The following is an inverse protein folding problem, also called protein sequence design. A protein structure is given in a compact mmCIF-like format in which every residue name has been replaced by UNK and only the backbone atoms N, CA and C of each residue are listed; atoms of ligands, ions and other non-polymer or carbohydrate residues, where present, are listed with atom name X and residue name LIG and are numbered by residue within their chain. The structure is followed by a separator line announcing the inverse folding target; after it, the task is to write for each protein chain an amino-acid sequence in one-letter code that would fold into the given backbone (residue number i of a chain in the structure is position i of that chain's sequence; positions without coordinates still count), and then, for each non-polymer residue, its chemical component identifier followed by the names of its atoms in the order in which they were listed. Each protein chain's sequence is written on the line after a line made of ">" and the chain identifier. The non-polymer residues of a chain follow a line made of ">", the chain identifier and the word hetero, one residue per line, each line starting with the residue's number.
data_IF_210453154456
#
_entry.id   IF_210453154456
#
_cell.length_a   1.000
_cell.length_b   1.000
_cell.length_c   1.000
_cell.angle_alpha   90.00
_cell.angle_beta   90.00
_cell.angle_gamma   90.00
#
_symmetry.space_group_name_H-M   'P 1'
#
loop_
_entity.id
_entity.type
_entity.pdbx_description
1 polymer ?
#
# COMPACT_ATOMS: atom_id res chain seq x y z
N UNK A 1 -30.25 -38.18 -35.64
CA UNK A 1 -29.65 -38.56 -34.51
C UNK A 1 -28.65 -38.03 -34.09
N UNK A 2 -28.20 -36.55 -34.32
CA UNK A 2 -27.01 -36.14 -34.08
C UNK A 2 -27.33 -34.90 -33.90
N UNK A 3 -28.46 -34.09 -33.33
CA UNK A 3 -28.65 -32.65 -32.92
C UNK A 3 -28.60 -32.46 -31.50
N UNK A 4 -28.44 -33.69 -30.71
CA UNK A 4 -28.55 -33.27 -29.06
C UNK A 4 -27.43 -33.31 -28.59
N UNK A 5 -26.36 -34.00 -28.62
CA UNK A 5 -25.44 -34.16 -28.06
C UNK A 5 -24.47 -32.37 -28.09
N UNK A 6 -24.42 -31.55 -29.26
CA UNK A 6 -24.21 -30.47 -28.73
C UNK A 6 -24.93 -29.13 -28.21
N UNK A 7 -26.64 -29.54 -27.74
CA UNK A 7 -26.33 -28.46 -26.80
C UNK A 7 -26.42 -28.78 -25.17
N UNK A 8 -26.24 -30.39 -25.28
CA UNK A 8 -25.59 -30.45 -23.86
C UNK A 8 -24.29 -30.19 -23.62
N UNK A 9 -23.48 -30.08 -24.43
CA UNK A 9 -22.16 -30.17 -24.48
C UNK A 9 -21.96 -28.27 -23.78
N UNK A 10 -23.06 -27.59 -24.63
CA UNK A 10 -22.81 -26.29 -24.80
C UNK A 10 -23.37 -25.81 -22.97
N UNK A 11 -24.41 -26.77 -22.70
CA UNK A 11 -25.47 -26.28 -21.73
C UNK A 11 -24.02 -26.98 -20.19
N UNK A 12 -23.52 -27.41 -20.50
CA UNK A 12 -22.54 -28.28 -19.43
C UNK A 12 -21.57 -27.32 -19.24
N UNK A 13 -21.16 -27.01 -20.26
CA UNK A 13 -20.07 -25.58 -20.43
C UNK A 13 -20.30 -23.80 -19.80
N UNK A 14 -21.94 -23.81 -19.95
CA UNK A 14 -22.40 -22.55 -19.16
C UNK A 14 -22.87 -22.74 -18.22
N UNK A 15 -22.98 -23.94 -17.01
CA UNK A 15 -23.50 -24.30 -16.27
C UNK A 15 -21.75 -24.16 -15.12
N UNK A 16 -20.87 -24.63 -16.49
CA UNK A 16 -19.41 -24.52 -15.35
C UNK A 16 -19.01 -23.68 -15.35
N UNK A 17 -18.87 -22.14 -16.36
CA UNK A 17 -18.42 -21.25 -16.67
C UNK A 17 -19.41 -20.10 -15.39
N UNK A 18 -20.51 -21.04 -15.08
CA UNK A 18 -21.80 -19.95 -13.84
C UNK A 18 -20.80 -20.44 -13.09
N UNK A 19 -20.58 -21.47 -12.45
CA UNK A 19 -20.32 -21.99 -10.97
C UNK A 19 -18.22 -21.39 -11.01
N UNK A 20 -17.59 -21.46 -12.06
CA UNK A 20 -16.29 -20.68 -11.72
C UNK A 20 -16.43 -18.90 -11.62
N UNK A 21 -17.27 -18.85 -12.07
CA UNK A 21 -16.94 -17.19 -11.68
C UNK A 21 -18.18 -17.12 -10.63
N UNK A 22 -18.32 -17.90 -9.91
CA UNK A 22 -19.10 -17.97 -8.55
C UNK A 22 -18.35 -18.07 -7.67
N UNK A 23 -17.20 -19.00 -7.96
CA UNK A 23 -15.94 -19.30 -6.71
C UNK A 23 -14.73 -18.39 -6.69
N UNK A 24 -14.73 -17.78 -8.36
CA UNK A 24 -13.54 -16.81 -8.54
C UNK A 24 -14.53 -15.37 -7.49
N UNK A 25 -15.17 -15.09 -7.49
CA UNK A 25 -15.88 -13.65 -6.41
C UNK A 25 -15.47 -14.39 -4.92
N UNK A 26 -15.74 -15.30 -5.00
CA UNK A 26 -15.42 -15.82 -2.95
C UNK A 26 -13.62 -15.99 -2.83
N UNK A 27 -12.78 -16.19 -3.91
CA UNK A 27 -11.37 -16.34 -3.70
C UNK A 27 -10.99 -14.73 -3.76
N UNK A 28 -11.34 -13.99 -4.63
CA UNK A 28 -11.61 -12.41 -4.98
C UNK A 28 -11.45 -12.39 -3.39
N UNK A 29 -12.75 -11.78 -2.88
CA UNK A 29 -12.95 -11.56 -1.56
C UNK A 29 -12.03 -11.59 -0.55
N UNK A 30 -11.57 -13.20 -0.30
CA UNK A 30 -11.12 -14.04 0.58
C UNK A 30 -9.69 -13.29 0.74
N UNK A 31 -9.36 -13.11 -0.71
CA UNK A 31 -7.67 -12.99 -0.35
C UNK A 31 -7.46 -11.33 -0.49
N UNK A 32 -8.47 -10.12 -0.79
CA UNK A 32 -8.72 -9.03 -0.14
C UNK A 32 -8.88 -8.61 1.19
N UNK A 33 -9.15 -9.52 1.94
CA UNK A 33 -9.84 -9.73 3.87
C UNK A 33 -8.25 -10.23 4.30
N UNK A 34 -7.54 -10.95 3.31
CA UNK A 34 -6.17 -11.60 4.44
C UNK A 34 -5.26 -10.32 3.62
N UNK A 35 -5.21 -9.53 2.79
CA UNK A 35 -4.88 -8.35 2.28
C UNK A 35 -4.91 -7.35 3.60
N UNK A 36 -6.16 -7.02 3.75
CA UNK A 36 -6.58 -6.10 4.98
C UNK A 36 -6.35 -6.33 6.36
N UNK A 37 -5.79 -7.92 6.75
CA UNK A 37 -5.69 -8.17 8.00
C UNK A 37 -3.99 -7.71 7.84
N UNK A 38 -3.51 -8.38 6.59
CA UNK A 38 -2.11 -8.09 6.71
C UNK A 38 -1.49 -6.95 6.61
N UNK A 39 -2.36 -5.69 5.89
CA UNK A 39 -1.83 -4.48 6.10
C UNK A 39 -2.08 -3.98 7.74
N UNK A 40 -3.01 -4.27 8.51
CA UNK A 40 -3.54 -3.76 9.64
C UNK A 40 -2.26 -4.28 10.77
N UNK A 41 -1.35 -5.36 9.94
CA UNK A 41 -0.45 -5.83 11.48
C UNK A 41 0.95 -5.04 10.86
N UNK A 42 1.29 -4.56 9.33
CA UNK A 42 2.17 -3.59 9.26
C UNK A 42 1.77 -1.90 9.51
N UNK A 43 0.53 -1.35 9.35
CA UNK A 43 0.43 -0.16 9.88
C UNK A 43 0.07 -0.22 11.71
N UNK A 44 0.13 -1.01 11.96
CA UNK A 44 0.32 -0.97 13.60
C UNK A 44 1.28 -0.34 13.99
N UNK A 45 2.72 -0.88 13.31
CA UNK A 45 3.61 -0.84 13.60
C UNK A 45 4.10 0.88 13.68
N UNK A 46 4.24 1.40 12.89
CA UNK A 46 4.23 3.15 13.02
C UNK A 46 3.40 3.38 13.95
N UNK A 47 1.90 3.11 14.11
CA UNK A 47 1.19 3.74 15.31
C UNK A 47 1.59 3.40 16.72
N UNK A 48 2.50 2.13 17.25
CA UNK A 48 3.41 2.42 18.37
C UNK A 48 4.92 2.84 18.54
N UNK A 49 5.07 3.64 17.50
CA UNK A 49 7.03 4.51 17.96
C UNK A 49 6.86 5.29 18.59
N UNK A 50 5.95 6.47 19.39
CA UNK A 50 6.02 6.87 20.20
C UNK A 50 5.94 5.95 21.32
N UNK A 51 5.62 5.10 21.68
CA UNK A 51 5.50 3.88 22.60
C UNK A 51 7.19 3.19 22.60
N UNK A 52 7.25 2.98 21.15
CA UNK A 52 8.98 1.75 21.29
C UNK A 52 9.97 3.04 21.47
N UNK A 53 9.84 4.24 20.99
CA UNK A 53 10.54 5.56 21.43
C UNK A 53 10.89 5.62 22.86
N UNK A 54 9.78 5.87 23.53
CA UNK A 54 9.71 6.05 25.12
C UNK A 54 10.32 4.21 25.68
N UNK A 55 9.59 3.59 25.26
CA UNK A 55 10.63 2.40 26.25
C UNK A 55 11.71 1.92 26.13
N UNK A 56 12.29 2.35 24.93
CA UNK A 56 13.70 1.93 24.65
C UNK A 56 14.98 3.25 24.41
N UNK A 57 14.40 4.66 24.40
CA UNK A 57 14.96 5.35 25.18
C UNK A 57 15.73 6.20 23.18
N UNK A 58 14.74 5.76 22.18
CA UNK A 58 15.11 5.98 20.85
C UNK A 58 15.14 7.22 19.98
N UNK A 59 16.31 7.37 19.51
CA UNK A 59 16.13 8.65 18.79
C UNK A 59 15.12 8.49 17.28
N UNK A 60 14.82 9.83 17.06
CA UNK A 60 13.80 9.76 15.67
C UNK A 60 14.34 9.64 14.88
N UNK A 61 16.42 9.47 14.68
CA UNK A 61 16.42 9.09 13.76
C UNK A 61 16.75 7.08 13.56
N UNK A 62 16.66 6.64 14.53
CA UNK A 62 16.37 5.44 15.12
C UNK A 62 15.02 4.71 14.93
N UNK A 63 13.78 5.52 14.87
CA UNK A 63 12.54 5.20 14.54
C UNK A 63 12.47 5.42 13.15
N UNK A 64 12.87 6.46 12.50
CA UNK A 64 12.96 6.49 11.26
C UNK A 64 13.99 5.35 10.35
N UNK A 65 15.06 4.78 11.66
CA UNK A 65 15.49 3.38 10.60
C UNK A 65 14.85 2.33 10.69
N UNK A 66 14.07 1.92 11.86
CA UNK A 66 12.99 0.95 11.61
C UNK A 66 12.20 1.27 10.73
N UNK A 67 11.40 2.01 10.23
CA UNK A 67 11.04 2.21 9.03
C UNK A 67 11.51 2.17 7.49
N UNK A 68 12.53 2.41 7.71
CA UNK A 68 13.63 2.04 6.73
C UNK A 68 13.58 0.31 6.46
N UNK A 69 14.26 0.05 7.50
CA UNK A 69 14.25 -1.80 7.24
C UNK A 69 12.92 -2.30 6.76
N UNK A 70 12.08 -2.05 7.98
CA UNK A 70 10.56 -2.39 7.31
C UNK A 70 10.40 -2.32 5.46
N UNK A 71 10.83 -0.95 5.11
CA UNK A 71 10.33 -0.55 3.73
C UNK A 71 11.00 -1.38 2.62
N UNK A 72 12.74 -1.30 3.25
CA UNK A 72 13.34 -1.56 1.85
C UNK A 72 13.40 -3.64 1.79
N UNK A 73 13.05 -4.13 3.09
CA UNK A 73 12.79 -5.81 2.58
C UNK A 73 11.57 -6.00 2.37
N UNK A 74 10.20 -5.28 2.68
CA UNK A 74 9.26 -5.53 2.11
C UNK A 74 9.24 -5.14 -0.02
N UNK A 75 9.80 -4.30 0.03
CA UNK A 75 10.19 -3.85 -1.19
C UNK A 75 11.05 -4.05 -2.52
N UNK A 76 12.05 -4.59 -1.75
CA UNK A 76 13.32 -4.73 -2.62
C UNK A 76 13.03 -6.02 -3.02
N UNK A 77 13.12 -6.79 -1.95
CA UNK A 77 12.57 -8.61 -1.93
C UNK A 77 11.37 -8.72 -2.91
N UNK A 78 10.81 -8.21 -3.23
CA UNK A 78 9.24 -8.47 -3.88
C UNK A 78 9.83 -8.92 -5.14
N UNK A 79 10.79 -7.52 -6.23
CA UNK A 79 10.90 -8.36 -7.48
C UNK A 79 11.49 -10.02 -7.44
N UNK A 80 12.81 -9.77 -7.03
CA UNK A 80 13.12 -11.45 -6.75
C UNK A 80 12.18 -12.60 -6.28
N UNK A 81 11.26 -12.16 -5.37
CA UNK A 81 10.11 -13.08 -5.17
C UNK A 81 8.94 -13.38 -6.58
N UNK A 82 8.93 -12.08 -6.95
CA UNK A 82 7.87 -12.81 -8.18
C UNK A 82 8.93 -12.92 -9.11
N UNK A 83 9.94 -13.30 -9.41
CA UNK A 83 10.46 -13.95 -10.26
C UNK A 83 10.75 -15.31 -10.02
N UNK A 84 10.97 -15.09 -8.44
CA UNK A 84 10.92 -16.83 -8.22
C UNK A 84 9.68 -17.91 -8.21
N UNK A 85 8.58 -16.45 -8.20
CA UNK A 85 7.09 -17.18 -7.80
C UNK A 85 6.81 -17.63 -9.44
N UNK A 86 7.02 -17.01 -10.29
CA UNK A 86 6.70 -17.36 -12.01
C UNK A 86 7.49 -18.42 -12.26
N UNK A 87 8.87 -18.90 -12.22
CA UNK A 87 9.08 -20.50 -12.40
C UNK A 87 9.01 -21.24 -11.21
N UNK A 88 8.34 -21.29 -10.42
CA UNK A 88 8.44 -22.16 -8.77
C UNK A 88 7.07 -21.71 -8.53
N UNK A 89 6.27 -22.89 -9.26
CA UNK A 89 4.39 -22.17 -8.42
C UNK A 89 4.34 -23.45 -7.36
N UNK A 90 4.60 -22.68 -6.25
CA UNK A 90 4.23 -23.56 -4.99
C UNK A 90 3.16 -23.12 -4.02
N UNK A 91 2.27 -24.03 -3.54
CA UNK A 91 0.82 -23.31 -2.73
C UNK A 91 1.75 -23.36 -1.67
N UNK A 92 2.88 -22.97 -1.17
CA UNK A 92 3.29 -23.44 0.33
C UNK A 92 3.60 -21.85 0.54
N UNK A 93 4.05 -20.81 -0.68
CA UNK A 93 4.53 -20.08 -0.69
C UNK A 93 3.66 -18.71 -0.47
N UNK A 94 2.16 -18.98 -0.52
CA UNK A 94 1.33 -17.98 0.37
C UNK A 94 1.67 -17.84 1.79
N UNK A 95 1.04 -19.60 2.67
CA UNK A 95 1.45 -19.03 3.70
C UNK A 95 2.39 -19.36 4.54
N UNK A 96 3.76 -19.26 3.80
CA UNK A 96 4.92 -18.81 4.28
C UNK A 96 5.06 -17.86 4.61
N UNK A 97 4.68 -16.35 3.81
CA UNK A 97 5.02 -15.23 3.98
C UNK A 97 4.07 -15.00 5.04
N UNK A 98 3.23 -15.48 5.74
CA UNK A 98 2.64 -15.17 7.27
C UNK A 98 2.98 -16.21 8.59
N UNK A 99 4.48 -17.19 7.96
CA UNK A 99 4.93 -17.56 8.95
C UNK A 99 6.51 -16.72 9.29
N UNK A 100 6.45 -15.90 8.26
CA UNK A 100 7.31 -14.73 8.42
C UNK A 100 7.07 -13.68 9.39
N UNK A 101 5.87 -13.49 8.99
CA UNK A 101 4.98 -12.04 9.70
C UNK A 101 4.85 -12.53 11.48
N UNK A 102 4.59 -13.80 11.57
CA UNK A 102 4.49 -14.70 12.75
C UNK A 102 5.74 -14.52 13.79
N UNK A 103 6.84 -14.77 12.99
CA UNK A 103 7.90 -14.77 13.58
C UNK A 103 8.01 -13.48 13.72
N UNK A 104 8.42 -12.45 13.17
CA UNK A 104 8.34 -10.99 13.53
C UNK A 104 7.57 -10.55 14.58
N UNK A 105 6.12 -10.81 14.70
CA UNK A 105 4.89 -10.89 16.05
C UNK A 105 5.96 -11.15 17.19
N UNK A 106 6.19 -12.14 17.46
CA UNK A 106 6.61 -12.60 18.46
C UNK A 106 7.95 -12.16 18.69
N UNK A 107 8.96 -11.94 17.80
CA UNK A 107 9.85 -11.68 18.35
C UNK A 107 10.02 -9.66 18.77
N UNK A 108 8.95 -9.42 18.17
CA UNK A 108 8.73 -7.85 18.27
C UNK A 108 7.95 -7.75 19.97
N UNK A 109 7.38 -8.35 20.13
CA UNK A 109 6.71 -8.90 21.65
C UNK A 109 7.42 -8.85 22.92
N UNK A 110 8.76 -9.13 22.55
CA UNK A 110 9.41 -10.03 23.43
C UNK A 110 11.07 -8.94 23.18
N UNK A 111 11.11 -7.99 22.61
CA UNK A 111 12.12 -7.20 22.05
C UNK A 111 12.73 -6.68 23.66
N UNK A 112 13.80 -6.66 23.77
CA UNK A 112 14.55 -5.86 24.75
C UNK A 112 15.40 -5.29 24.45
N UNK A 113 15.91 -4.53 23.20
CA UNK A 113 16.67 -4.07 22.25
C UNK A 113 16.68 -3.78 21.07
N UNK A 114 17.11 -2.29 20.33
CA UNK A 114 16.68 -1.96 19.08
C UNK A 114 17.20 -2.92 18.03
N UNK A 115 17.85 -3.86 18.31
CA UNK A 115 18.79 -4.79 17.39
C UNK A 115 17.78 -5.71 16.83
N UNK A 116 16.89 -6.77 18.17
CA UNK A 116 15.63 -7.20 17.91
C UNK A 116 14.76 -6.88 17.25
N UNK A 117 14.22 -5.28 17.89
CA UNK A 117 12.78 -4.74 16.91
C UNK A 117 13.47 -4.90 15.15
N UNK A 118 14.91 -4.67 14.79
CA UNK A 118 15.20 -4.25 13.77
C UNK A 118 14.74 -5.69 12.63
N UNK A 119 15.51 -6.73 13.87
CA UNK A 119 14.83 -8.42 12.98
C UNK A 119 13.95 -8.74 13.11
N UNK A 120 12.87 -7.88 13.87
CA UNK A 120 11.34 -8.30 13.88
C UNK A 120 10.70 -7.62 12.49
N UNK A 121 10.93 -6.31 12.19
CA UNK A 121 10.39 -6.13 11.40
C UNK A 121 11.05 -6.29 10.30
N UNK A 122 12.14 -6.44 9.57
CA UNK A 122 13.12 -7.21 9.43
C UNK A 122 11.95 -8.39 8.34
N UNK A 123 11.96 -9.33 9.59
CA UNK A 123 10.58 -10.42 8.95
C UNK A 123 9.28 -10.36 8.64
N UNK A 124 8.84 -9.02 8.75
CA UNK A 124 7.82 -8.75 8.76
C UNK A 124 7.43 -7.97 7.23
N UNK A 125 8.89 -7.69 6.99
CA UNK A 125 8.96 -6.94 5.55
C UNK A 125 9.09 -7.97 4.77
N UNK A 126 9.90 -9.20 5.06
CA UNK A 126 9.92 -10.16 4.20
C UNK A 126 8.73 -10.59 4.01
N UNK A 127 7.62 -11.27 5.20
CA UNK A 127 6.25 -11.82 4.87
C UNK A 127 5.56 -11.04 4.06
N UNK A 128 5.30 -9.74 3.88
CA UNK A 128 4.80 -8.49 3.08
C UNK A 128 5.39 -9.01 1.59
N UNK A 129 6.76 -8.71 1.41
CA UNK A 129 7.47 -8.63 0.39
C UNK A 129 7.27 -10.33 -0.43
N UNK A 130 6.50 -11.10 0.14
CA UNK A 130 6.23 -12.52 -0.35
C UNK A 130 4.58 -12.39 -0.48
N UNK A 131 4.01 -12.01 0.35
CA UNK A 131 2.45 -11.52 -0.27
C UNK A 131 1.79 -10.91 -0.49
N UNK A 132 2.11 -10.04 -1.15
CA UNK A 132 1.86 -9.01 -1.85
C UNK A 132 1.88 -9.06 -3.58
N UNK A 133 2.86 -9.73 -4.23
CA UNK A 133 2.68 -10.05 -5.32
C UNK A 133 2.12 -11.04 -5.51
N UNK A 134 2.08 -12.34 -4.76
CA UNK A 134 1.59 -13.23 -4.90
C UNK A 134 -0.62 -12.96 -4.43
N UNK A 135 -0.42 -12.41 -3.73
CA UNK A 135 -1.84 -11.85 -3.71
C UNK A 135 -2.44 -11.15 -4.76
N UNK A 136 -1.52 -10.20 -5.28
CA UNK A 136 -2.35 -9.59 -6.60
C UNK A 136 -2.18 -10.81 -7.89
N UNK A 137 -1.52 -11.62 -7.87
CA UNK A 137 -1.39 -12.76 -8.95
C UNK A 137 -2.62 -13.74 -8.97
N UNK A 138 -3.42 -14.01 -7.88
CA UNK A 138 -4.66 -14.76 -7.23
C UNK A 138 -5.26 -14.00 -7.11
N UNK A 139 -5.60 -12.74 -6.81
CA UNK A 139 -6.72 -11.17 -7.31
C UNK A 139 -6.85 -11.42 -8.72
N UNK A 140 -5.88 -11.01 -9.45
CA UNK A 140 -6.11 -11.57 -10.93
C UNK A 140 -6.97 -12.53 -11.64
N UNK A 141 -6.22 -14.02 -11.36
CA UNK A 141 -6.50 -15.03 -11.68
C UNK A 141 -8.07 -15.67 -10.92
N UNK A 142 -8.67 -14.83 -10.49
CA UNK A 142 -10.00 -14.76 -9.74
C UNK A 142 -10.91 -13.76 -10.37
N UNK A 143 -10.46 -12.93 -11.44
CA UNK A 143 -10.79 -11.64 -11.99
C UNK A 143 -11.83 -12.23 -13.43
N UNK A 144 -12.53 -13.43 -13.43
CA UNK A 144 -13.22 -13.52 -14.62
C UNK A 144 -12.53 -12.82 -15.92
N UNK A 145 -11.43 -12.39 -15.97
CA UNK A 145 -11.25 -11.63 -17.20
C UNK A 145 -11.35 -9.40 -16.41
N UNK A 146 -12.01 -9.79 -15.48
CA UNK A 146 -12.30 -8.21 -15.07
C UNK A 146 -10.78 -7.85 -14.08
N UNK A 147 -9.93 -7.99 -14.94
CA UNK A 147 -8.46 -7.54 -13.88
C UNK A 147 -8.10 -6.30 -13.77
N UNK A 148 -9.07 -4.93 -14.08
CA UNK A 148 -8.85 -3.72 -13.58
C UNK A 148 -9.91 -3.58 -12.10
N UNK A 149 -11.31 -4.33 -11.95
CA UNK A 149 -11.83 -4.44 -10.75
C UNK A 149 -11.54 -5.68 -9.73
N UNK A 150 -10.91 -6.51 -9.91
CA UNK A 150 -9.95 -7.46 -8.98
C UNK A 150 -8.61 -6.52 -8.09
N UNK A 151 -7.95 -5.81 -8.91
CA UNK A 151 -7.08 -5.13 -8.60
C UNK A 151 -7.68 -4.11 -7.18
N UNK A 152 -8.68 -3.52 -7.83
CA UNK A 152 -9.14 -2.91 -7.15
C UNK A 152 -10.21 -3.07 -6.03
N UNK A 153 -10.32 -4.17 -5.94
CA UNK A 153 -11.04 -4.90 -4.29
C UNK A 153 -9.75 -5.16 -3.74
N UNK A 154 -8.59 -5.90 -4.20
CA UNK A 154 -7.69 -6.15 -3.95
C UNK A 154 -6.59 -4.97 -3.12
N UNK A 155 -6.78 -3.73 -2.89
CA UNK A 155 -6.14 -2.31 -3.10
C UNK A 155 -6.89 -1.87 -2.00
N UNK A 156 -8.55 -2.22 -2.49
CA UNK A 156 -8.87 -1.52 -0.94
C UNK A 156 -9.04 -2.67 0.23
N UNK A 157 -8.85 -3.60 0.19
CA UNK A 157 -8.65 -4.60 1.32
C UNK A 157 -7.22 -4.12 2.04
N UNK A 158 -6.10 -4.09 1.26
CA UNK A 158 -4.69 -3.32 1.86
C UNK A 158 -5.13 -2.08 2.11
N UNK A 159 -5.63 -1.18 1.59
CA UNK A 159 -5.98 0.39 2.08
C UNK A 159 -6.54 0.50 3.75
N UNK A 160 -7.73 -0.33 3.40
CA UNK A 160 -8.42 -0.52 4.53
C UNK A 160 -7.69 -1.07 5.60
N UNK A 161 -6.90 -2.10 5.64
CA UNK A 161 -5.89 -2.75 6.86
C UNK A 161 -4.58 -1.62 6.85
N UNK A 162 -4.65 -0.86 6.54
CA UNK A 162 -3.12 0.19 6.71
C UNK A 162 -4.27 1.21 7.68
N UNK A 163 -5.01 1.67 7.28
CA UNK A 163 -5.91 2.38 8.26
C UNK A 163 -6.48 1.98 9.47
N UNK A 164 -6.93 0.57 9.31
CA UNK A 164 -7.03 0.02 10.73
C UNK A 164 -6.21 0.01 11.77
N UNK A 165 -4.87 -0.23 11.11
CA UNK A 165 -3.42 -0.34 12.29
C UNK A 165 -3.92 0.72 12.99
N UNK A 166 -3.63 1.77 13.28
CA UNK A 166 -3.54 2.93 14.16
C UNK A 166 -4.38 2.24 15.21
N UNK A 167 -5.99 2.21 15.10
CA UNK A 167 -6.99 2.01 15.41
C UNK A 167 -6.66 0.76 16.59
N UNK A 168 -6.05 -0.56 15.92
CA UNK A 168 -6.19 -1.91 16.84
C UNK A 168 -4.77 -1.34 17.77
N UNK A 169 -3.84 -0.25 17.42
CA UNK A 169 -3.02 -0.14 18.34
C UNK A 169 -3.21 0.37 19.25
N UNK A 170 -3.57 1.47 19.43
CA UNK A 170 -4.52 2.16 20.49
C UNK A 170 -5.70 1.38 21.21
N UNK A 171 -6.67 0.62 20.89
CA UNK A 171 -7.44 -0.29 21.39
C UNK A 171 -6.56 -1.63 22.22
N UNK A 172 -5.23 -2.45 21.67
CA UNK A 172 -5.05 -4.18 21.74
C UNK A 172 -3.67 -3.43 22.49
N UNK A 173 -2.74 -2.24 22.11
CA UNK A 173 -1.58 -2.62 22.02
C UNK A 173 -1.58 -1.37 23.27
N UNK A 174 -1.52 -0.26 23.37
CA UNK A 174 -1.14 0.58 23.82
C UNK A 174 -1.77 0.43 25.40
N UNK A 175 -2.94 -0.34 25.91
CA UNK A 175 -3.43 -0.35 26.96
C UNK A 175 -2.52 -1.65 27.47
N UNK A 176 -2.20 -2.60 27.01
CA UNK A 176 -1.72 -4.25 27.56
C UNK A 176 0.19 -3.69 27.45
N UNK A 177 0.85 -2.42 26.47
CA UNK A 177 2.41 -2.03 26.54
C UNK A 177 2.50 -3.40 25.47
N UNK A 178 4.16 -3.42 25.02
CA UNK A 178 4.31 -4.12 23.84
C UNK A 178 4.08 -5.47 23.55
N UNK A 179 3.94 -6.11 24.77
CA UNK A 179 3.41 -7.65 24.77
C UNK A 179 2.02 -7.31 24.32
N UNK A 180 1.34 -6.96 24.17
CA UNK A 180 -0.15 -6.59 23.13
C UNK A 180 0.07 -7.23 21.71
N UNK A 181 1.18 -6.68 21.26
CA UNK A 181 1.43 -7.17 19.59
C UNK A 181 1.55 -8.80 19.61
N UNK A 182 1.48 -9.78 20.64
CA UNK A 182 1.42 -10.78 20.30
C UNK A 182 -0.17 -11.16 20.11
N UNK A 183 -0.83 -10.25 20.03
CA UNK A 183 -2.08 -11.01 19.95
C UNK A 183 -2.55 -10.68 18.29
N UNK A 184 -1.84 -9.99 17.62
CA UNK A 184 -1.96 -9.80 16.35
C UNK A 184 -1.51 -11.52 15.69
N UNK A 185 -0.28 -12.48 16.55
CA UNK A 185 -0.29 -13.35 16.37
C UNK A 185 -1.42 -14.68 15.81
N UNK A 186 -2.43 -14.24 16.67
CA UNK A 186 -3.90 -15.20 16.25
C UNK A 186 -4.11 -14.48 14.77
N UNK A 187 -4.06 -13.47 14.21
CA UNK A 187 -4.41 -12.91 13.13
C UNK A 187 -3.25 -13.77 11.78
N UNK A 188 -2.24 -13.55 11.93
CA UNK A 188 -1.06 -14.45 11.24
C UNK A 188 -1.53 -15.65 11.56
N UNK A 189 -1.93 -16.40 12.53
CA UNK A 189 -2.06 -18.00 11.95
C UNK A 189 -3.16 -18.24 11.34
N UNK A 190 -4.49 -17.39 11.57
CA UNK A 190 -5.83 -17.61 10.87
C UNK A 190 -5.16 -17.12 9.38
N UNK A 191 -4.66 -16.33 8.88
CA UNK A 191 -4.27 -15.93 8.33
C UNK A 191 -3.72 -17.15 6.78
N UNK A 192 -2.57 -17.59 7.82
CA UNK A 192 -1.84 -18.66 7.00
C UNK A 192 -2.68 -20.16 7.09
N UNK A 193 -3.56 -20.45 7.58
CA UNK A 193 -4.39 -20.89 7.54
C UNK A 193 -5.34 -21.03 5.73
N UNK A 194 -5.83 -20.25 6.38
CA UNK A 194 -6.77 -19.44 4.45
C UNK A 194 -6.07 -19.31 3.72
N UNK A 195 -4.59 -19.11 4.20
CA UNK A 195 -3.62 -18.31 2.81
C UNK A 195 -3.15 -20.24 2.12
N UNK A 196 -3.30 -21.27 2.75
CA UNK A 196 -3.47 -22.57 2.67
C UNK A 196 -4.28 -23.14 1.19
N UNK A 197 -5.38 -22.68 2.17
CA UNK A 197 -6.68 -22.92 1.17
C UNK A 197 -6.35 -22.67 -0.61
N UNK A 198 -6.27 -20.88 -0.51
CA UNK A 198 -5.80 -19.97 -1.53
C UNK A 198 -4.58 -20.57 -2.27
N UNK A 199 -3.53 -20.97 -1.91
CA UNK A 199 -2.59 -21.29 -1.97
C UNK A 199 -2.60 -22.62 -3.09
N UNK A 200 -3.39 -23.61 -2.89
CA UNK A 200 -3.84 -24.68 -3.08
C UNK A 200 -4.96 -24.64 -4.50
N UNK A 201 -5.73 -23.48 -3.91
CA UNK A 201 -6.35 -23.13 -5.56
C UNK A 201 -5.76 -22.56 -6.40
N UNK A 202 -4.91 -21.83 -6.33
CA UNK A 202 -4.09 -21.10 -7.34
C UNK A 202 -3.33 -21.75 -8.01
N UNK A 203 -2.36 -22.45 -7.56
CA UNK A 203 -1.98 -23.74 -8.12
C UNK A 203 -2.73 -24.66 -8.94
N UNK A 204 -3.78 -25.08 -8.66
CA UNK A 204 -5.00 -25.52 -9.35
C UNK A 204 -5.16 -24.62 -10.83
N UNK A 205 -5.27 -23.19 -10.74
CA UNK A 205 -5.67 -22.44 -11.51
C UNK A 205 -4.42 -21.89 -12.72
N UNK A 206 -3.48 -22.07 -12.29
CA UNK A 206 -2.53 -21.73 -13.38
C UNK A 206 -1.98 -23.01 -14.49
N UNK A 207 -2.92 -24.01 -14.03
CA UNK A 207 -2.85 -25.12 -14.81
C UNK A 207 -3.78 -25.03 -15.85
N UNK A 208 -4.80 -24.26 -15.50
CA UNK A 208 -5.97 -24.07 -16.70
C UNK A 208 -5.51 -23.05 -17.53
N UNK A 209 -5.25 -21.23 -17.10
CA UNK A 209 -5.18 -20.65 -17.92
C UNK A 209 -3.98 -20.88 -18.52
N UNK A 210 -2.59 -21.70 -18.87
CA UNK A 210 -1.89 -21.78 -19.44
C UNK A 210 -2.50 -21.84 -21.14
N UNK A 211 -3.98 -21.90 -21.43
CA UNK A 211 -4.47 -22.34 -22.57
C UNK A 211 -5.16 -20.93 -23.16
N UNK A 212 -5.63 -19.76 -22.12
CA UNK A 212 -5.81 -18.80 -22.74
C UNK A 212 -4.99 -17.75 -23.78
N UNK A 213 -5.40 -17.28 -24.68
CA UNK A 213 -4.40 -16.34 -25.47
C UNK A 213 -4.62 -14.78 -24.98
N UNK A 214 -3.69 -14.08 -24.86
CA UNK A 214 -3.67 -13.09 -24.20
C UNK A 214 -4.39 -12.12 -25.05
N UNK A 215 -5.34 -10.87 -25.11
CA UNK A 215 -5.77 -9.96 -25.92
C UNK A 215 -4.85 -8.76 -25.29
N UNK A 216 -4.39 -8.10 -27.12
CA UNK A 216 -3.42 -7.06 -26.89
C UNK A 216 -4.13 -6.02 -26.74
N UNK A 217 -3.91 -4.82 -26.38
CA UNK A 217 -4.34 -3.42 -26.47
C UNK A 217 -3.34 -2.71 -27.00
N UNK A 218 -3.68 -2.19 -27.88
CA UNK A 218 -2.49 -1.20 -28.83
C UNK A 218 -3.16 0.38 -28.66
N UNK A 219 -2.38 1.44 -28.14
CA UNK A 219 -3.23 3.17 -27.99
C UNK A 219 -2.15 3.74 -28.88
N UNK A 220 -2.06 4.38 -29.95
CA UNK A 220 -1.22 4.85 -30.43
C UNK A 220 -0.85 6.43 -30.52
N UNK A 221 -0.08 6.98 -29.21
CA UNK A 221 0.29 8.27 -30.18
C UNK A 221 2.20 8.59 -29.28
N UNK A 222 2.48 8.81 -30.53
CA UNK A 222 4.09 8.71 -30.79
C UNK A 222 4.76 9.83 -30.43
N UNK A 223 5.48 9.27 -29.32
CA UNK A 223 6.26 10.48 -28.18
C UNK A 223 7.28 9.83 -28.70
N UNK A 224 8.36 11.06 -29.22
CA UNK A 224 9.63 9.97 -29.12
C UNK A 224 10.44 9.63 -27.59
N UNK A 225 11.00 8.69 -27.31
CA UNK A 225 11.69 8.23 -26.50
C UNK A 225 12.20 9.10 -25.42
N UNK A 226 12.80 10.27 -25.58
CA UNK A 226 13.22 10.98 -24.74
C UNK A 226 12.35 11.99 -24.51
N UNK A 227 11.30 12.27 -24.86
CA UNK A 227 9.44 13.01 -24.26
C UNK A 227 8.88 11.76 -23.10
N UNK A 228 8.98 10.31 -23.58
CA UNK A 228 8.94 9.08 -22.38
C UNK A 228 9.01 9.67 -21.32
N UNK A 229 11.03 9.48 -21.45
CA UNK A 229 11.76 9.40 -20.29
C UNK A 229 11.35 10.46 -19.51
N UNK A 230 11.59 11.73 -19.94
CA UNK A 230 10.85 12.82 -19.70
C UNK A 230 9.62 13.28 -18.98
N UNK A 231 8.19 12.32 -19.27
CA UNK A 231 7.29 12.32 -18.15
C UNK A 231 7.04 11.35 -17.53
N UNK A 232 8.00 10.27 -17.58
CA UNK A 232 8.18 9.08 -16.75
C UNK A 232 8.85 9.83 -15.74
N UNK A 233 9.95 10.43 -15.32
CA UNK A 233 11.26 11.86 -14.48
C UNK A 233 10.10 12.49 -14.13
N UNK A 234 9.31 13.04 -14.60
CA UNK A 234 8.49 13.86 -13.84
C UNK A 234 6.87 13.26 -12.89
N UNK A 235 6.70 12.12 -13.59
CA UNK A 235 6.06 11.17 -12.73
C UNK A 235 6.95 10.50 -11.59
N UNK A 236 7.98 10.04 -11.57
CA UNK A 236 8.81 9.96 -10.41
C UNK A 236 9.35 10.97 -9.38
N UNK A 237 9.09 12.16 -9.73
CA UNK A 237 9.23 13.10 -8.94
C UNK A 237 8.08 13.76 -8.16
N UNK A 238 6.90 13.87 -8.65
CA UNK A 238 5.68 13.62 -8.10
C UNK A 238 5.33 12.80 -7.30
N UNK A 239 5.59 11.20 -7.49
CA UNK A 239 5.74 10.16 -6.89
C UNK A 239 6.61 10.46 -5.55
N UNK A 240 7.87 10.77 -5.61
CA UNK A 240 9.13 11.36 -4.57
C UNK A 240 7.86 12.08 -3.67
N UNK A 241 7.40 13.40 -4.47
CA UNK A 241 6.65 14.21 -3.49
C UNK A 241 5.78 13.78 -2.11
N UNK A 242 4.55 12.73 -3.33
CA UNK A 242 3.93 12.58 -2.61
C UNK A 242 4.12 10.88 -1.46
N UNK A 243 4.77 10.25 -1.67
CA UNK A 243 5.55 9.79 -0.54
C UNK A 243 6.46 10.13 0.08
N UNK A 244 6.95 10.82 0.22
CA UNK A 244 7.93 11.77 0.97
C UNK A 244 7.20 12.21 2.37
N UNK A 245 6.04 12.96 1.83
CA UNK A 245 4.81 13.55 2.61
C UNK A 245 4.13 12.67 3.73
N UNK A 246 3.75 11.95 3.13
CA UNK A 246 2.61 10.78 3.21
C UNK A 246 2.95 9.88 4.80
N UNK A 247 4.87 9.49 4.21
CA UNK A 247 5.29 8.96 5.17
C UNK A 247 5.93 10.04 6.44
N UNK A 248 6.12 11.29 6.22
CA UNK A 248 5.69 12.06 6.94
C UNK A 248 4.67 11.86 8.54
N UNK A 249 3.71 12.20 7.28
CA UNK A 249 2.28 12.09 8.39
C UNK A 249 2.30 10.68 9.08
N UNK A 250 2.69 9.67 8.20
CA UNK A 250 2.51 8.25 8.88
C UNK A 250 3.80 7.81 10.04
N UNK A 251 4.60 8.49 9.73
CA UNK A 251 5.78 8.42 11.14
C UNK A 251 5.51 9.19 11.84
N UNK A 252 5.31 10.45 11.70
CA UNK A 252 5.87 11.34 12.81
C UNK A 252 4.65 12.11 13.28
N UNK A 253 3.51 11.74 12.61
CA UNK A 253 1.73 12.49 12.91
C UNK A 253 1.31 12.52 14.44
N UNK A 254 2.06 11.48 14.96
CA UNK A 254 1.41 11.05 16.54
C UNK A 254 2.52 11.54 17.09
N UNK A 255 3.76 11.85 16.94
CA UNK A 255 4.60 12.67 17.95
C UNK A 255 4.25 14.22 17.37
N UNK A 256 3.76 14.87 16.53
CA UNK A 256 3.49 16.15 16.12
C UNK A 256 2.31 16.30 17.08
N UNK A 257 1.67 15.52 17.15
CA UNK A 257 -0.30 15.64 17.89
C UNK A 257 0.81 15.69 19.38
N UNK A 258 1.03 14.88 19.85
CA UNK A 258 1.95 14.70 21.15
C UNK A 258 2.33 16.11 21.41
N UNK A 259 3.46 16.26 20.89
CA UNK A 259 3.99 17.48 21.03
C UNK A 259 3.43 18.76 21.15
N UNK A 260 2.73 19.16 19.95
CA UNK A 260 1.89 19.95 19.80
C UNK A 260 0.70 20.59 20.70
N UNK A 261 0.43 19.34 20.93
CA UNK A 261 -1.37 19.37 22.01
C UNK A 261 -1.21 18.46 23.37
N UNK A 262 -0.23 18.31 23.40
CA UNK A 262 -0.17 17.17 24.79
C UNK A 262 -1.46 16.19 25.07
N UNK A 263 -1.31 15.17 23.37
CA UNK A 263 -2.44 14.79 23.73
C UNK A 263 -1.86 13.12 23.83
N UNK A 264 -2.80 12.35 24.54
CA UNK A 264 -2.28 10.60 24.79
C UNK A 264 -1.96 10.22 23.53
N UNK A 265 -0.54 9.17 23.61
CA UNK A 265 -0.44 8.06 22.39
C UNK A 265 -1.64 7.62 21.99
N UNK A 266 -2.67 7.14 22.96
CA UNK A 266 -4.02 6.92 22.11
C UNK A 266 -4.54 7.83 21.36
N UNK A 267 -4.65 8.69 21.90
CA UNK A 267 -5.55 9.71 21.21
C UNK A 267 -4.82 10.10 19.89
N UNK A 268 -3.25 10.30 20.13
CA UNK A 268 -3.07 10.67 18.50
C UNK A 268 -2.89 9.48 17.65
N UNK A 269 -2.89 8.34 18.06
CA UNK A 269 -3.22 7.41 17.13
C UNK A 269 -4.80 6.97 16.15
N UNK A 270 -5.58 7.58 17.44
CA UNK A 270 -7.00 7.56 16.76
C UNK A 270 -7.17 8.65 15.57
N UNK A 271 -6.29 9.84 15.74
CA UNK A 271 -6.31 11.11 14.41
C UNK A 271 -5.41 10.33 13.60
N UNK A 272 -4.34 9.63 13.89
CA UNK A 272 -3.77 9.16 12.50
C UNK A 272 -4.87 7.99 11.67
N UNK A 273 -5.53 7.45 12.50
CA UNK A 273 -6.26 6.15 11.89
C UNK A 273 -7.76 7.21 10.76
N UNK A 274 -8.09 8.69 11.45
CA UNK A 274 -8.82 8.98 10.77
C UNK A 274 -8.41 9.72 9.36
N UNK A 275 -6.62 10.04 9.42
CA UNK A 275 -6.37 10.34 8.18
C UNK A 275 -6.16 9.32 7.33
N UNK A 276 -5.77 8.10 7.46
CA UNK A 276 -5.35 7.19 6.61
C UNK A 276 -6.96 6.31 6.12
N UNK A 277 -8.09 6.56 6.96
CA UNK A 277 -9.31 6.26 6.46
C UNK A 277 -9.38 7.00 5.64
N UNK A 278 -9.54 8.63 5.51
CA UNK A 278 -9.44 9.19 4.34
C UNK A 278 -8.99 9.31 2.98
N UNK A 279 -7.54 8.54 3.75
CA UNK A 279 -6.87 8.20 2.08
C UNK A 279 -7.70 7.57 1.47
N UNK A 280 -7.91 5.60 2.27
CA UNK A 280 -8.90 5.30 1.38
C UNK A 280 -10.15 5.44 0.33
N UNK A 281 -10.64 6.49 1.13
CA UNK A 281 -12.13 7.11 0.41
C UNK A 281 -11.50 7.68 -1.03
N UNK A 282 -10.22 8.78 -0.46
CA UNK A 282 -9.54 9.31 -1.40
C UNK A 282 -8.81 8.42 -2.75
N UNK A 283 -8.48 7.87 -2.43
CA UNK A 283 -8.29 6.58 -2.93
C UNK A 283 -9.15 5.68 -4.28
N UNK A 284 -10.07 5.50 -3.81
CA UNK A 284 -11.53 5.03 -4.58
C UNK A 284 -11.81 6.58 -5.33
N UNK A 285 -12.07 7.76 -4.92
CA UNK A 285 -12.57 8.59 -5.48
C UNK A 285 -11.44 8.76 -6.52
N UNK A 286 -10.38 9.19 -6.53
CA UNK A 286 -9.34 9.36 -7.42
C UNK A 286 -9.51 8.46 -8.65
N UNK A 287 -9.39 6.87 -8.44
CA UNK A 287 -9.94 5.98 -9.39
C UNK A 287 -10.70 6.46 -10.13
N UNK A 288 -12.27 6.88 -10.27
CA UNK A 288 -13.38 7.08 -10.68
C UNK A 288 -13.25 8.45 -10.93
N UNK A 289 -12.84 9.52 -10.40
CA UNK A 289 -12.48 10.99 -11.15
C UNK A 289 -11.45 10.72 -12.30
N UNK A 290 -10.23 10.02 -12.31
CA UNK A 290 -9.69 10.18 -13.48
C UNK A 290 -9.89 9.45 -14.36
N UNK A 291 -10.94 8.39 -14.18
CA UNK A 291 -11.60 7.88 -15.60
C UNK A 291 -12.37 8.51 -16.07
N UNK A 292 -13.48 9.45 -15.27
CA UNK A 292 -14.26 10.48 -16.32
C UNK A 292 -13.69 12.01 -16.68
N UNK A 293 -12.51 12.37 -15.88
CA UNK A 293 -11.79 13.86 -15.84
C UNK A 293 -10.57 13.89 -16.45
N UNK A 294 -9.90 12.26 -16.26
CA UNK A 294 -8.08 12.66 -17.30
C UNK A 294 -7.57 12.73 -15.71
N UNK A 295 -6.47 11.85 -15.96
CA UNK A 295 -5.60 11.49 -15.03
C UNK A 295 -5.05 12.35 -14.64
N UNK A 296 -4.43 13.04 -15.85
CA UNK A 296 -3.36 14.45 -15.44
C UNK A 296 -3.92 15.06 -14.66
N UNK A 297 -5.70 15.19 -14.51
CA UNK A 297 -5.95 16.55 -13.52
C UNK A 297 -5.78 15.95 -12.59
N UNK A 298 -6.35 14.72 -12.32
CA UNK A 298 -6.11 14.21 -10.71
C UNK A 298 -4.65 13.82 -10.41
N UNK A 299 -3.58 13.38 -10.74
CA UNK A 299 -2.41 14.15 -10.59
C UNK A 299 -2.14 15.46 -10.21
N UNK A 300 -2.51 16.44 -10.30
CA UNK A 300 -2.05 17.70 -10.52
C UNK A 300 -2.91 18.22 -9.48
N UNK A 301 -4.28 17.69 -9.24
CA UNK A 301 -4.99 18.11 -7.99
C UNK A 301 -4.44 17.71 -6.57
N UNK A 302 -4.23 16.61 -6.57
CA UNK A 302 -3.93 15.33 -5.76
C UNK A 302 -2.71 15.77 -5.07
N UNK A 303 -1.77 15.91 -5.93
CA UNK A 303 -0.41 16.71 -5.20
C UNK A 303 -0.48 18.33 -4.68
N UNK A 304 -0.70 19.14 -5.78
CA UNK A 304 -0.47 20.19 -6.15
C UNK A 304 -1.35 20.60 -5.28
N UNK A 305 -2.96 20.78 -5.32
CA UNK A 305 -4.15 21.03 -4.65
C UNK A 305 -4.02 20.99 -3.30
N UNK A 306 -3.87 20.02 -3.10
CA UNK A 306 -3.64 19.53 -1.07
C UNK A 306 -2.40 20.54 -0.78
N UNK A 307 -1.46 21.42 -1.19
CA UNK A 307 -0.18 22.15 -0.89
C UNK A 307 -1.04 23.50 -0.18
N UNK A 308 -2.12 23.80 0.14
CA UNK A 308 -2.55 25.11 0.79
C UNK A 308 -2.96 24.42 2.10
N UNK A 309 -3.78 22.96 2.01
CA UNK A 309 -3.83 22.38 2.97
C UNK A 309 -2.93 22.06 3.85
N UNK A 310 -1.86 21.44 3.43
CA UNK A 310 -0.50 21.00 4.02
C UNK A 310 0.69 21.84 4.60
N UNK A 311 0.16 23.20 3.89
CA UNK A 311 0.88 24.04 4.72
C UNK A 311 0.47 25.21 5.81
N UNK A 312 -0.90 24.80 6.09
CA UNK A 312 -1.69 25.33 7.38
C UNK A 312 -1.42 24.36 8.07
N UNK A 313 -1.26 23.16 8.16
CA UNK A 313 -1.83 22.13 9.07
C UNK A 313 -0.26 21.95 10.00
N UNK A 314 0.83 22.77 10.04
CA UNK A 314 1.26 23.20 11.63
C UNK A 314 1.00 24.24 11.99
N UNK A 315 0.40 25.16 11.75
CA UNK A 315 -0.05 26.39 12.11
C UNK A 315 -1.63 26.46 12.83
N UNK A 316 -2.48 25.26 12.83
CA UNK A 316 -3.72 25.29 13.06
C UNK A 316 -3.82 25.00 14.76
N UNK A 317 -4.23 26.24 15.31
CA UNK A 317 -4.34 25.61 17.19
C UNK A 317 -4.80 25.17 17.59
N UNK A 318 -6.00 24.15 16.77
CA UNK A 318 -6.70 23.04 17.80
C UNK A 318 -6.72 21.88 17.20
N UNK A 319 -7.01 21.00 18.16
CA UNK A 319 -7.04 19.96 17.80
C UNK A 319 -7.84 19.16 16.89
N UNK A 320 -9.20 19.90 16.86
CA UNK A 320 -9.95 19.07 15.88
C UNK A 320 -10.18 19.58 14.60
N UNK A 321 -9.33 21.03 14.55
CA UNK A 321 -8.94 21.89 13.13
C UNK A 321 -7.89 20.89 12.39
N UNK A 322 -6.73 20.36 13.32
CA UNK A 322 -5.72 19.66 12.86
C UNK A 322 -6.16 18.03 12.13
N UNK A 323 -7.29 17.48 13.11
CA UNK A 323 -7.77 16.27 12.91
C UNK A 323 -8.78 16.65 11.20
N UNK A 324 -9.47 17.46 11.41
CA UNK A 324 -10.54 17.77 10.00
C UNK A 324 -9.38 18.39 8.36
N UNK A 325 -8.21 18.74 9.18
CA UNK A 325 -7.53 19.35 7.95
C UNK A 325 -6.72 18.11 7.65
N UNK A 326 -6.26 17.19 8.37
CA UNK A 326 -5.44 15.89 8.18
C UNK A 326 -6.11 14.96 7.33
N UNK A 327 -7.96 15.13 7.55
CA UNK A 327 -8.35 13.71 6.61
C UNK A 327 -9.09 14.83 5.37
N UNK A 328 -8.99 16.12 5.31
CA UNK A 328 -8.78 16.56 3.83
C UNK A 328 -7.96 16.06 3.23
N UNK A 329 -6.71 16.73 3.79
CA UNK A 329 -5.31 16.12 3.23
C UNK A 329 -5.19 14.70 2.45
N UNK A 330 -5.23 13.55 3.47
CA UNK A 330 -5.56 12.76 3.11
C UNK A 330 -6.39 12.02 2.08
N UNK A 331 -7.65 11.99 1.93
CA UNK A 331 -8.45 12.46 1.07
C UNK A 331 -7.98 12.87 -0.46
N UNK A 332 -7.20 13.65 -0.56
CA UNK A 332 -6.48 14.48 -1.57
C UNK A 332 -5.48 13.67 -2.06
N UNK A 333 -4.74 13.64 -1.01
CA UNK A 333 -3.42 12.98 -1.63
C UNK A 333 -3.14 11.92 -1.92
N UNK A 334 -4.35 10.73 -1.58
CA UNK A 334 -3.96 9.36 -1.52
C UNK A 334 -4.92 9.07 -3.24
N UNK A 335 -5.48 10.30 -3.66
CA UNK A 335 -6.36 9.85 -5.07
C UNK A 335 -4.74 9.94 -5.98
N UNK A 336 -3.67 10.16 -6.05
CA UNK A 336 -2.64 10.51 -7.24
C UNK A 336 -1.90 9.07 -7.44
N UNK A 337 -2.14 8.10 -6.43
CA UNK A 337 -1.27 6.67 -6.49
C UNK A 337 -1.35 6.12 -7.73
N UNK A 338 -2.83 5.83 -7.78
CA UNK A 338 -3.45 5.20 -9.01
C UNK A 338 -3.22 5.77 -10.24
N UNK A 339 -3.52 7.22 -9.88
CA UNK A 339 -3.61 8.17 -11.13
C UNK A 339 -2.35 7.89 -12.22
N UNK A 340 -1.08 8.03 -11.23
CA UNK A 340 0.28 8.24 -12.01
C UNK A 340 0.89 6.57 -12.50
N UNK A 341 -0.17 5.76 -11.51
CA UNK A 341 0.64 4.45 -11.92
C UNK A 341 0.10 3.98 -13.73
N UNK A 342 -1.46 4.04 -13.74
CA UNK A 342 -2.13 3.88 -15.14
C UNK A 342 -1.60 4.86 -16.19
N UNK A 343 -0.94 6.46 -15.51
CA UNK A 343 -0.91 7.34 -17.02
C UNK A 343 0.86 6.47 -17.09
N UNK A 344 1.73 6.17 -15.98
CA UNK A 344 3.00 5.68 -16.46
C UNK A 344 2.86 4.38 -17.73
N UNK A 345 1.87 3.52 -17.23
CA UNK A 345 1.51 2.67 -18.01
C UNK A 345 1.15 2.51 -18.95
N UNK A 346 0.12 3.63 -19.45
CA UNK A 346 -0.34 3.84 -20.79
C UNK A 346 1.08 4.62 -21.60
N UNK A 347 1.79 5.13 -20.97
CA UNK A 347 3.10 5.85 -21.71
C UNK A 347 3.97 4.68 -22.11
N UNK A 348 3.80 3.46 -21.33
CA UNK A 348 4.92 2.38 -21.83
C UNK A 348 3.58 1.17 -21.89
N UNK A 349 3.10 0.80 -22.89
CA UNK A 349 2.05 -0.34 -22.70
C UNK A 349 2.93 -1.42 -23.04
N UNK A 350 4.13 -1.52 -23.36
CA UNK A 350 4.80 -2.67 -23.93
C UNK A 350 5.58 -3.40 -22.40
N UNK A 351 5.23 -2.55 -21.55
CA UNK A 351 6.81 -2.65 -19.92
C UNK A 351 5.79 -2.22 -18.82
N UNK A 352 4.53 -2.94 -18.78
CA UNK A 352 3.53 -2.62 -17.97
C UNK A 352 4.02 -3.32 -16.44
N UNK A 353 4.74 -4.13 -16.49
CA UNK A 353 4.87 -4.99 -15.47
C UNK A 353 6.62 -4.63 -14.67
N UNK A 354 7.19 -4.06 -15.46
CA UNK A 354 8.18 -2.88 -15.15
C UNK A 354 8.40 -2.20 -14.79
N UNK A 355 7.08 -1.13 -15.62
CA UNK A 355 7.05 0.58 -14.96
C UNK A 355 5.94 0.04 -13.55
N UNK A 356 5.08 -1.07 -13.33
CA UNK A 356 4.70 -0.94 -12.40
C UNK A 356 5.60 -1.50 -10.64
N UNK A 357 6.39 -2.43 -11.10
CA UNK A 357 7.22 -2.60 -10.36
C UNK A 357 8.46 -1.76 -9.79
N UNK A 358 8.20 -0.94 -10.79
CA UNK A 358 9.57 0.00 -10.40
C UNK A 358 8.92 1.28 -9.31
N UNK A 359 7.77 1.67 -9.56
CA UNK A 359 6.35 2.57 -9.34
C UNK A 359 6.10 2.15 -7.78
N UNK A 360 5.65 0.83 -7.43
CA UNK A 360 5.49 -0.04 -6.21
C UNK A 360 6.85 0.15 -5.34
N UNK A 361 8.03 0.01 -5.97
CA UNK A 361 9.45 -0.56 -5.32
C UNK A 361 10.01 0.44 -4.68
N UNK A 362 10.09 1.90 -5.45
CA UNK A 362 10.36 3.11 -5.49
C UNK A 362 9.38 3.81 -4.64
N UNK A 363 8.08 3.84 -4.36
CA UNK A 363 7.04 4.25 -3.27
C UNK A 363 7.47 4.36 -2.17
N UNK A 364 7.59 2.48 -1.91
CA UNK A 364 8.26 1.77 -0.28
C UNK A 364 9.31 2.29 -0.09
N UNK A 365 10.39 2.45 -1.12
CA UNK A 365 12.04 2.38 -0.57
C UNK A 365 12.02 4.12 -0.46
N UNK A 366 11.37 4.57 -1.13
CA UNK A 366 11.52 6.32 -0.96
C UNK A 366 10.87 6.87 0.26
N UNK A 367 9.85 6.23 0.37
CA UNK A 367 8.89 6.19 1.66
C UNK A 367 9.65 5.73 3.36
N UNK A 368 10.58 4.52 3.30
CA UNK A 368 11.52 4.30 4.48
C UNK A 368 12.99 5.34 4.24
N UNK A 369 13.38 6.14 3.02
CA UNK A 369 14.26 7.00 3.08
C UNK A 369 13.80 8.32 3.61
N UNK A 370 12.66 8.74 3.11
CA UNK A 370 11.82 9.72 3.88
C UNK A 370 11.87 9.90 5.28
N UNK A 371 11.22 8.90 6.12
CA UNK A 371 11.43 8.76 7.30
C UNK A 371 12.66 8.83 7.91
N UNK A 372 13.26 8.12 7.48
CA UNK A 372 15.11 8.38 8.30
C UNK A 372 15.42 9.51 7.48
N UNK A 373 15.32 10.41 6.96
CA UNK A 373 16.05 11.82 6.65
C UNK A 373 14.87 12.68 7.76
N UNK A 374 13.61 12.51 8.12
CA UNK A 374 12.62 13.35 8.73
C UNK A 374 13.45 13.14 9.90
N UNK A 375 13.47 11.97 10.32
CA UNK A 375 14.05 11.68 12.05
C UNK A 375 15.12 11.84 12.19
N UNK A 376 16.04 11.91 11.29
CA UNK A 376 17.46 12.78 11.58
C UNK A 376 17.51 14.46 11.39
N UNK A 377 16.41 14.74 10.81
CA UNK A 377 15.91 16.69 10.78
C UNK A 377 15.65 16.51 11.99
N UNK A 378 14.43 15.74 12.83
CA UNK A 378 14.17 15.65 14.02
C UNK A 378 14.74 15.60 15.28
N UNK A 379 15.48 14.95 15.07
CA UNK A 379 16.63 14.58 16.20
C UNK A 379 17.39 16.16 16.28
N UNK A 380 17.73 17.03 14.70
CA UNK A 380 19.01 18.28 14.69
C UNK A 380 17.99 19.30 15.22
N UNK A 381 16.40 19.38 15.22
CA UNK A 381 15.46 20.68 14.92
C UNK A 381 14.38 20.45 16.32
N UNK A 382 13.60 19.91 15.58
CA UNK A 382 12.24 19.44 16.43
C UNK A 382 10.97 19.01 15.53
N UNK A 383 10.14 18.23 15.78
CA UNK A 383 9.23 17.37 14.78
C UNK A 383 7.93 18.65 14.57
N UNK A 384 7.78 19.85 15.31
CA UNK A 384 7.29 20.74 15.04
C UNK A 384 8.16 21.57 13.36
N UNK A 385 9.45 21.46 13.94
CA UNK A 385 10.28 21.68 12.39
C UNK A 385 10.32 20.96 11.29
N UNK A 386 10.04 19.63 11.16
CA UNK A 386 10.34 18.75 10.54
C UNK A 386 8.76 18.88 9.26
N UNK A 387 7.74 19.09 10.67
CA UNK A 387 5.94 19.20 9.54
C UNK A 387 6.03 20.37 9.29
N UNK A 388 6.76 21.45 9.32
CA UNK A 388 6.92 22.99 8.72
C UNK A 388 7.73 22.59 6.95
N UNK A 389 9.24 21.80 7.10
CA UNK A 389 9.40 21.62 6.07
C UNK A 389 8.59 20.74 4.94
N UNK A 390 8.11 19.37 5.58
CA UNK A 390 7.51 18.62 4.77
C UNK A 390 6.09 18.68 3.68
N UNK A 391 5.38 20.02 4.83
CA UNK A 391 4.24 20.63 4.19
C UNK A 391 4.63 21.09 2.85
N UNK A 392 5.85 21.79 2.55
CA UNK A 392 6.24 22.02 1.57
C UNK A 392 6.57 21.21 -0.11
N UNK A 393 6.51 19.48 0.39
CA UNK A 393 6.55 18.84 -0.94
C UNK A 393 5.64 19.26 -1.62
N UNK A 394 4.68 19.17 -1.42
CA UNK A 394 3.10 18.83 -2.41
C UNK A 394 3.54 20.54 -3.46
N UNK A 395 4.11 21.10 -3.15
CA UNK A 395 4.25 22.14 -4.48
C UNK A 395 4.87 21.62 -5.39
N UNK A 396 5.67 20.70 -5.41
CA UNK A 396 6.78 20.22 -6.31
C UNK A 396 5.36 19.41 -7.42
N UNK A 397 4.27 19.26 -6.67
CA UNK A 397 3.07 18.70 -7.86
C UNK A 397 2.36 19.48 -9.20
N UNK A 398 3.00 21.21 -9.05
CA UNK A 398 3.05 21.90 -9.86
C UNK A 398 3.72 21.46 -11.84
N UNK A 399 4.77 20.66 -11.10
CA UNK A 399 5.50 20.62 -12.37
C UNK A 399 4.37 19.31 -13.53
N UNK A 400 3.66 18.70 -13.07
CA UNK A 400 2.36 17.93 -13.37
C UNK A 400 1.50 18.46 -14.87
N UNK A 401 1.64 19.83 -14.90
CA UNK A 401 1.33 20.89 -15.78
C UNK A 401 2.30 20.40 -17.08
N UNK A 402 3.39 20.09 -16.98
CA UNK A 402 4.01 19.67 -17.94
C UNK A 402 3.87 17.81 -18.40
N UNK A 403 3.01 17.65 -18.08
CA UNK A 403 2.62 16.46 -18.27
C UNK A 403 1.24 16.13 -19.33
N UNK A 404 1.57 15.36 -20.79
CA UNK A 404 0.91 15.55 -21.93
C UNK A 404 -0.11 15.33 -21.14
N UNK A 405 -1.76 15.66 -22.44
CA UNK A 405 -2.56 15.54 -21.85
C UNK A 405 -3.18 14.02 -22.40
N UNK A 406 -3.46 13.05 -22.02
CA UNK A 406 -3.73 11.80 -22.34
C UNK A 406 -5.17 11.55 -23.34
N UNK A 407 -5.96 11.35 -24.25
CA UNK A 407 -7.23 11.82 -25.06
C UNK A 407 -7.75 10.25 -24.69
N UNK A 408 -8.43 10.31 -24.43
CA UNK A 408 -9.40 8.89 -24.17
C UNK A 408 -9.96 8.24 -25.50
N UNK A 409 -9.56 7.53 -26.03
CA UNK A 409 -10.00 6.81 -27.53
C UNK A 409 -10.79 5.37 -26.55
#
# INVERSE_FOLDING_TARGET
>A
MFGDNNQHMKLNNTIEEGNEERTALGILLTISFCHLLDDTMHSMLPAIYPMLKDEFGLSFFQVGIITLVLQLTSSIIQPFVGLYADKHHGWWQLPVSMVFTLIGIFMLSYADSFLVILLSVSLFGLGSSIFHPQGSQVAQQASGGRNGLAQSIFQVGGNGGFAAGPLFAALIVIPVGLSGVRWFAFIALLLAVILIYIGKWHVKQLKVVRKRSRARWTTAKTYTRNQIYGFVFILFVLMFSKNFYTESMVSYFTFFLIEKFGVSIQTSQLCLFVFLAAEVVGTLLGGWIGDRYGRKYVIWFSIFGAAPFTIMLPYVGSLAGTIILSAIIGLIIASAFSAILVYATDLMPNHIGTIAGIFYGLSFGLGGLGSTFFGWLADQTSILFVFKVSTLLPLLGIIAVYLPKMKRQ
#
